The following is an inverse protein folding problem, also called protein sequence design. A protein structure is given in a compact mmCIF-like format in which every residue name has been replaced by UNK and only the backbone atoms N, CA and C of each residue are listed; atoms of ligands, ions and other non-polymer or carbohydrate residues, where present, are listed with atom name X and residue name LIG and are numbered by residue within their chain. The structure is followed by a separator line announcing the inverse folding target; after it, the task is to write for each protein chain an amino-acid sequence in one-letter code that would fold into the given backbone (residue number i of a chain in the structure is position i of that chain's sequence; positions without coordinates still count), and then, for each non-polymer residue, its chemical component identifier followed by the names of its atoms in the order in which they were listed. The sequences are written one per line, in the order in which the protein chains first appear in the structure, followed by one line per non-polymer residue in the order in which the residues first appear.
data_IF_497432707068
#
_entry.id   IF_497432707068
#
_cell.length_a   1.000
_cell.length_b   1.000
_cell.length_c   1.000
_cell.angle_alpha   90.00
_cell.angle_beta   90.00
_cell.angle_gamma   90.00
#
_symmetry.space_group_name_H-M   'P 1'
#
loop_
_entity.id
_entity.type
_entity.pdbx_description
1 polymer ?
#
# COMPACT_ATOMS: atom_id res chain seq x y z
N UNK A 1 -1.14 37.15 -52.63
CA UNK A 1 -0.66 38.81 -52.69
C UNK A 1 0.68 38.00 -51.99
N UNK A 2 1.71 37.77 -53.08
CA UNK A 2 2.71 37.59 -52.69
C UNK A 2 3.71 38.86 -53.21
N UNK A 3 4.29 39.36 -52.27
CA UNK A 3 5.61 40.84 -52.30
C UNK A 3 6.47 39.89 -52.62
N UNK A 4 6.87 40.00 -54.23
CA UNK A 4 7.97 39.56 -55.04
C UNK A 4 9.09 40.78 -53.93
N UNK A 5 10.21 39.87 -53.21
CA UNK A 5 11.47 39.91 -53.05
C UNK A 5 12.40 40.40 -53.54
N UNK A 6 12.44 40.07 -55.54
CA UNK A 6 13.07 40.40 -56.42
C UNK A 6 13.54 42.11 -56.94
N UNK A 7 12.50 43.24 -56.52
CA UNK A 7 12.93 44.73 -56.53
C UNK A 7 14.06 45.15 -54.83
N UNK A 8 14.50 44.10 -54.35
CA UNK A 8 15.25 44.13 -53.03
C UNK A 8 16.90 44.07 -53.33
N UNK A 9 16.51 43.21 -54.32
CA UNK A 9 18.17 42.67 -55.05
C UNK A 9 18.98 43.42 -55.97
N UNK A 10 20.23 43.57 -55.23
CA UNK A 10 20.55 44.81 -55.99
C UNK A 10 20.97 44.22 -57.41
N UNK A 11 21.15 44.93 -58.70
CA UNK A 11 21.59 44.33 -59.81
C UNK A 11 22.83 44.08 -60.20
N UNK A 12 23.61 43.10 -60.34
CA UNK A 12 24.76 42.75 -60.66
C UNK A 12 25.11 42.45 -62.00
N UNK A 13 24.25 42.94 -63.24
CA UNK A 13 24.36 43.20 -64.36
C UNK A 13 24.95 44.35 -65.40
N UNK A 14 25.43 45.68 -64.45
CA UNK A 14 25.84 46.87 -65.09
C UNK A 14 27.59 46.83 -65.31
N UNK A 15 27.83 46.78 -66.05
CA UNK A 15 29.65 47.33 -65.90
C UNK A 15 29.72 48.26 -65.35
N UNK A 16 30.28 48.65 -63.94
CA UNK A 16 30.57 49.76 -64.24
C UNK A 16 31.86 50.16 -65.15
N UNK A 17 31.69 51.16 -65.76
CA UNK A 17 32.59 51.98 -66.21
C UNK A 17 34.26 51.76 -66.44
N UNK A 18 34.96 51.07 -67.31
CA UNK A 18 36.34 50.97 -67.08
C UNK A 18 36.92 52.73 -66.50
N UNK A 19 37.40 52.50 -65.50
CA UNK A 19 38.24 53.73 -64.99
C UNK A 19 38.73 54.22 -66.04
N UNK A 20 39.24 55.58 -66.65
CA UNK A 20 40.11 55.90 -67.48
C UNK A 20 41.09 55.05 -67.24
N UNK A 21 41.52 54.54 -68.45
CA UNK A 21 43.53 54.21 -68.39
C UNK A 21 44.12 55.60 -68.60
N UNK A 22 44.38 55.96 -67.24
CA UNK A 22 45.44 56.96 -67.24
C UNK A 22 46.83 56.86 -68.05
N UNK A 23 47.03 56.86 -69.10
CA UNK A 23 48.39 57.00 -69.67
C UNK A 23 49.39 57.47 -68.54
N UNK A 24 50.25 56.88 -68.15
CA UNK A 24 51.20 56.86 -67.03
C UNK A 24 52.37 57.54 -67.71
N UNK A 25 52.17 57.88 -68.62
CA UNK A 25 53.28 58.68 -69.65
C UNK A 25 53.25 59.98 -69.34
N UNK A 26 52.63 61.10 -69.01
CA UNK A 26 52.40 62.30 -69.43
C UNK A 26 52.50 62.77 -67.95
N UNK A 27 53.03 61.98 -66.90
CA UNK A 27 53.44 62.85 -65.92
C UNK A 27 55.01 63.00 -65.57
N UNK A 28 55.66 63.98 -66.25
CA UNK A 28 56.57 64.94 -66.43
C UNK A 28 56.97 66.02 -65.36
N UNK A 29 57.16 65.52 -64.53
CA UNK A 29 57.67 66.06 -63.61
C UNK A 29 57.30 65.39 -61.72
N UNK A 30 58.52 65.18 -61.33
CA UNK A 30 58.95 64.70 -59.89
C UNK A 30 58.85 64.88 -58.90
N UNK A 31 57.40 65.29 -58.60
CA UNK A 31 57.16 65.83 -56.96
C UNK A 31 55.44 65.26 -56.93
N UNK A 32 55.41 64.52 -56.57
CA UNK A 32 54.00 63.65 -56.06
C UNK A 32 54.79 64.15 -54.60
N UNK A 33 53.90 64.95 -53.59
CA UNK A 33 53.79 65.18 -52.07
C UNK A 33 54.06 63.90 -51.46
N UNK A 34 55.05 63.64 -50.60
CA UNK A 34 55.74 62.27 -50.16
C UNK A 34 54.57 62.06 -49.37
N UNK A 35 54.02 61.40 -49.36
CA UNK A 35 52.88 60.75 -48.64
C UNK A 35 53.46 60.29 -47.23
N UNK A 36 52.89 60.53 -46.20
CA UNK A 36 53.55 60.23 -44.88
C UNK A 36 54.28 58.77 -44.96
N UNK A 37 54.96 58.21 -44.85
CA UNK A 37 55.27 56.73 -44.62
C UNK A 37 54.19 56.34 -43.82
N UNK A 38 53.32 55.41 -43.70
CA UNK A 38 52.48 54.53 -42.52
C UNK A 38 53.37 54.30 -42.25
N UNK A 39 52.94 53.97 -40.14
CA UNK A 39 53.56 53.49 -39.42
C UNK A 39 53.65 51.67 -40.34
N UNK A 40 54.79 51.13 -39.96
CA UNK A 40 54.48 49.61 -41.01
C UNK A 40 53.54 48.76 -39.28
N UNK A 41 52.58 48.52 -39.53
CA UNK A 41 51.75 47.56 -38.73
C UNK A 41 52.39 46.10 -38.82
N UNK A 42 52.84 45.66 -37.34
CA UNK A 42 53.08 44.15 -37.51
C UNK A 42 51.87 43.97 -37.44
N UNK A 43 51.39 43.10 -38.53
CA UNK A 43 50.17 42.05 -39.15
C UNK A 43 50.35 40.94 -38.39
N UNK A 44 51.45 40.17 -37.58
CA UNK A 44 51.88 39.11 -37.22
C UNK A 44 51.40 39.54 -35.17
N UNK A 45 51.70 40.26 -35.31
CA UNK A 45 51.41 41.10 -33.69
C UNK A 45 50.07 41.29 -33.46
N UNK A 46 49.42 41.74 -34.48
CA UNK A 46 47.52 42.05 -34.20
C UNK A 46 47.02 41.24 -34.89
N UNK A 47 47.24 40.08 -35.80
CA UNK A 47 46.69 38.97 -35.54
C UNK A 47 46.79 38.06 -33.99
N UNK A 48 48.00 37.71 -33.32
CA UNK A 48 48.14 36.66 -32.33
C UNK A 48 47.18 37.69 -31.15
N UNK A 49 46.90 39.18 -31.25
CA UNK A 49 45.94 39.82 -30.40
C UNK A 49 44.40 39.40 -30.23
N UNK A 50 44.37 39.30 -32.04
CA UNK A 50 42.86 38.94 -32.19
C UNK A 50 43.04 37.42 -32.21
N UNK A 51 43.59 36.43 -32.23
CA UNK A 51 43.25 35.37 -31.60
C UNK A 51 43.44 35.24 -30.22
N UNK A 52 44.28 35.83 -29.32
CA UNK A 52 43.96 35.98 -27.85
C UNK A 52 42.29 36.31 -27.72
N UNK A 53 42.29 37.65 -27.79
CA UNK A 53 41.04 37.98 -27.98
C UNK A 53 40.10 37.10 -28.06
N UNK A 54 39.97 36.09 -29.24
CA UNK A 54 38.96 35.53 -29.72
C UNK A 54 38.74 34.51 -28.67
N UNK A 55 39.73 33.62 -28.51
CA UNK A 55 40.21 32.86 -27.37
C UNK A 55 39.18 32.62 -26.57
N UNK A 56 40.11 34.09 -25.39
CA UNK A 56 39.76 34.04 -24.45
C UNK A 56 37.72 34.73 -24.47
N UNK A 57 37.61 35.19 -25.31
CA UNK A 57 35.66 35.46 -25.46
C UNK A 57 35.22 33.97 -25.75
N UNK A 58 35.86 33.18 -26.82
CA UNK A 58 35.06 31.80 -26.64
C UNK A 58 35.44 30.69 -25.43
N UNK A 59 36.28 31.18 -25.05
CA UNK A 59 36.80 30.37 -23.95
C UNK A 59 35.29 30.70 -22.11
N UNK A 60 35.10 31.67 -22.46
CA UNK A 60 34.51 32.19 -21.15
C UNK A 60 32.66 32.22 -21.72
N UNK A 61 32.33 32.38 -23.22
CA UNK A 61 30.80 32.04 -23.89
C UNK A 61 30.62 30.55 -23.57
N UNK A 62 31.96 29.73 -23.89
CA UNK A 62 31.89 27.97 -23.62
C UNK A 62 31.81 27.72 -22.47
N UNK A 63 32.50 27.95 -21.50
CA UNK A 63 32.00 27.99 -19.35
C UNK A 63 30.95 28.12 -19.65
N UNK A 64 30.29 29.41 -19.45
CA UNK A 64 28.92 29.92 -19.21
C UNK A 64 28.21 28.67 -19.78
N UNK A 65 28.50 28.40 -20.91
CA UNK A 65 27.30 27.60 -21.75
C UNK A 65 27.56 26.42 -20.55
N UNK A 66 28.42 25.72 -20.41
CA UNK A 66 28.34 24.49 -19.77
C UNK A 66 28.06 24.76 -18.33
N UNK A 67 28.31 25.54 -18.23
CA UNK A 67 27.65 25.36 -16.35
C UNK A 67 26.17 26.26 -16.28
N UNK A 68 25.59 26.63 -17.57
CA UNK A 68 24.34 26.75 -17.49
C UNK A 68 23.71 25.22 -17.77
N UNK A 69 24.37 24.75 -18.58
CA UNK A 69 23.80 23.28 -19.37
C UNK A 69 23.96 22.16 -17.85
N UNK A 70 25.22 22.32 -16.68
CA UNK A 70 25.17 21.90 -16.02
C UNK A 70 24.01 21.86 -14.55
N UNK A 71 24.00 23.06 -14.27
CA UNK A 71 22.88 23.95 -13.50
C UNK A 71 21.44 23.13 -13.92
N UNK A 72 20.96 23.21 -15.05
CA UNK A 72 19.69 22.34 -15.38
C UNK A 72 19.96 21.27 -15.45
N UNK A 73 20.48 20.52 -15.38
CA UNK A 73 21.32 19.02 -15.67
C UNK A 73 20.87 18.55 -14.10
N UNK A 74 21.43 19.13 -13.53
CA UNK A 74 21.48 19.23 -11.89
C UNK A 74 20.29 19.45 -11.19
N UNK A 75 18.87 20.44 -11.64
CA UNK A 75 17.95 20.68 -11.33
C UNK A 75 16.84 19.73 -11.86
N UNK A 76 17.17 19.15 -13.04
CA UNK A 76 16.11 18.56 -13.54
C UNK A 76 16.10 17.28 -12.54
N UNK A 77 17.63 16.72 -12.55
CA UNK A 77 17.58 15.06 -11.91
C UNK A 77 17.34 15.59 -10.61
N UNK A 78 17.68 16.97 -9.58
CA UNK A 78 17.21 16.84 -8.49
C UNK A 78 15.74 17.13 -8.31
N UNK A 79 14.72 17.40 -8.95
CA UNK A 79 12.92 17.08 -9.69
C UNK A 79 12.85 15.86 -9.56
N UNK A 80 13.58 14.95 -10.52
CA UNK A 80 13.49 13.69 -10.76
C UNK A 80 13.29 12.40 -9.81
N UNK A 81 14.31 13.16 -8.63
CA UNK A 81 14.70 12.04 -7.39
C UNK A 81 13.90 12.43 -6.05
N UNK A 82 13.13 13.61 -6.88
CA UNK A 82 11.99 14.22 -5.64
C UNK A 82 10.82 13.32 -5.90
N UNK A 83 10.56 13.68 -7.24
CA UNK A 83 9.29 13.19 -7.85
C UNK A 83 9.13 11.31 -7.72
N UNK A 84 10.30 10.92 -7.72
CA UNK A 84 10.52 9.40 -7.52
C UNK A 84 10.64 9.10 -6.24
N UNK A 85 10.85 9.51 -5.11
CA UNK A 85 10.85 9.98 -3.61
C UNK A 85 9.33 9.50 -3.25
N UNK A 86 8.54 11.13 -3.89
CA UNK A 86 7.18 11.19 -3.26
C UNK A 86 6.53 9.91 -3.91
N UNK A 87 6.71 9.67 -4.88
CA UNK A 87 5.77 8.07 -5.15
C UNK A 87 6.09 6.82 -4.34
N UNK A 88 7.87 6.75 -4.15
CA UNK A 88 7.96 5.51 -3.20
C UNK A 88 7.73 5.91 -2.12
N UNK A 89 7.11 6.79 -1.17
CA UNK A 89 6.78 7.13 0.21
C UNK A 89 5.27 6.96 -0.02
N UNK A 90 4.70 7.08 -1.18
CA UNK A 90 2.86 7.06 -1.28
C UNK A 90 2.80 5.49 -1.53
N UNK A 91 3.53 4.91 -2.16
CA UNK A 91 3.14 3.59 -2.65
C UNK A 91 3.96 2.59 -1.41
N UNK A 92 4.83 2.76 -0.54
CA UNK A 92 5.62 1.95 0.41
C UNK A 92 4.14 2.57 2.10
N UNK A 93 3.77 3.42 1.93
CA UNK A 93 2.67 3.90 3.08
C UNK A 93 1.88 3.34 2.38
N UNK A 94 1.05 3.00 1.40
CA UNK A 94 0.12 2.20 0.97
C UNK A 94 -0.02 0.87 1.11
N UNK A 95 1.50 0.35 0.94
CA UNK A 95 1.51 -1.12 0.94
C UNK A 95 1.61 -1.47 2.52
N UNK A 96 2.78 -0.69 3.37
CA UNK A 96 2.33 -1.15 4.86
C UNK A 96 1.19 -0.75 5.50
N UNK A 97 0.20 0.37 5.43
CA UNK A 97 -1.17 0.39 5.29
C UNK A 97 -2.01 -0.66 5.08
N UNK A 98 -1.57 -1.53 3.82
CA UNK A 98 -2.71 -2.78 3.85
C UNK A 98 -1.89 -3.76 4.38
N UNK A 99 -0.57 -4.25 4.52
CA UNK A 99 -0.24 -5.27 5.18
C UNK A 99 -0.89 -4.94 6.83
N UNK A 100 -1.00 -4.06 7.63
CA UNK A 100 -1.09 -3.67 8.70
C UNK A 100 -2.43 -4.11 9.06
N UNK A 101 -3.57 -3.95 8.19
CA UNK A 101 -4.79 -4.25 8.27
C UNK A 101 -4.82 -5.60 8.26
N UNK A 102 -4.04 -6.35 7.00
CA UNK A 102 -4.13 -7.65 6.99
C UNK A 102 -4.12 -8.65 8.28
N UNK A 103 -2.84 -8.32 8.96
CA UNK A 103 -1.83 -8.61 10.11
C UNK A 103 -3.06 -8.20 11.63
N UNK A 104 -3.76 -7.07 11.34
CA UNK A 104 -4.77 -6.83 12.29
C UNK A 104 -6.16 -8.13 12.02
N UNK A 105 -6.03 -8.32 11.10
CA UNK A 105 -7.23 -9.36 10.42
C UNK A 105 -6.54 -10.75 10.69
N UNK A 106 -5.79 -10.96 11.07
CA UNK A 106 -5.16 -12.50 11.04
C UNK A 106 -5.10 -12.32 12.04
N UNK A 107 -5.06 -11.89 13.03
CA UNK A 107 -4.42 -11.52 14.36
C UNK A 107 -5.64 -11.66 15.62
N UNK A 108 -7.16 -10.94 14.70
CA UNK A 108 -8.40 -11.33 15.37
C UNK A 108 -8.50 -12.79 14.96
N UNK A 109 -8.63 -13.08 13.94
CA UNK A 109 -9.04 -14.12 13.58
C UNK A 109 -8.64 -15.35 14.58
N UNK A 110 -7.08 -15.56 14.69
CA UNK A 110 -6.88 -16.37 15.56
C UNK A 110 -6.75 -16.13 17.15
N UNK A 111 -7.00 -15.04 17.62
CA UNK A 111 -7.22 -14.65 18.96
C UNK A 111 -9.06 -14.73 19.29
N UNK A 112 -10.00 -14.64 18.06
CA UNK A 112 -10.91 -15.15 18.48
C UNK A 112 -10.79 -16.78 18.55
N UNK A 113 -10.83 -17.45 17.50
CA UNK A 113 -10.70 -18.79 17.51
C UNK A 113 -9.62 -19.15 18.90
N UNK A 114 -8.82 -18.96 19.07
CA UNK A 114 -8.33 -19.62 20.54
C UNK A 114 -8.96 -19.61 21.81
N UNK A 115 -9.73 -18.34 21.65
CA UNK A 115 -11.04 -17.91 22.86
C UNK A 115 -11.92 -18.49 22.95
N UNK A 116 -12.32 -18.74 21.69
CA UNK A 116 -13.43 -19.26 21.84
C UNK A 116 -13.84 -20.98 22.14
N UNK A 117 -12.31 -21.29 21.31
CA UNK A 117 -11.79 -23.05 22.08
C UNK A 117 -11.15 -22.55 23.34
N UNK A 118 -10.67 -21.85 24.14
CA UNK A 118 -10.18 -21.64 25.48
C UNK A 118 -11.84 -21.86 26.49
N UNK A 119 -12.64 -21.01 25.59
CA UNK A 119 -14.26 -20.91 26.52
C UNK A 119 -14.94 -22.04 26.67
N UNK A 120 -15.05 -22.67 25.03
CA UNK A 120 -15.95 -23.90 24.99
C UNK A 120 -16.01 -24.80 26.02
N UNK A 121 -14.97 -25.77 26.97
CA UNK A 121 -14.95 -26.29 27.86
C UNK A 121 -15.88 -26.05 29.06
N UNK A 122 -15.80 -24.38 28.85
CA UNK A 122 -16.51 -23.86 30.56
C UNK A 122 -17.83 -23.44 30.31
N UNK A 123 -18.38 -23.06 28.55
CA UNK A 123 -19.43 -23.12 28.60
C UNK A 123 -20.23 -24.34 28.46
N UNK A 124 -19.80 -25.26 27.80
CA UNK A 124 -20.61 -27.05 27.97
C UNK A 124 -20.47 -27.24 29.32
N UNK A 125 -20.03 -27.05 30.39
CA UNK A 125 -20.08 -27.49 31.61
C UNK A 125 -20.72 -26.56 32.45
N UNK A 126 -21.28 -25.08 32.15
CA UNK A 126 -22.28 -24.42 32.49
C UNK A 126 -23.69 -24.68 32.09
N UNK A 127 -23.65 -25.06 30.91
CA UNK A 127 -24.92 -25.78 30.30
C UNK A 127 -25.44 -26.84 30.24
N UNK A 128 -24.11 -27.90 31.04
CA UNK A 128 -24.35 -29.30 31.02
C UNK A 128 -25.51 -28.99 32.96
N UNK A 129 -24.50 -28.14 33.61
CA UNK A 129 -25.03 -28.07 35.27
C UNK A 129 -26.66 -27.77 35.07
N UNK A 130 -26.61 -26.24 34.28
CA UNK A 130 -28.15 -25.48 33.80
C UNK A 130 -29.21 -26.85 32.87
N UNK A 131 -28.71 -28.09 32.46
CA UNK A 131 -29.82 -28.83 31.94
C UNK A 131 -29.72 -29.53 32.70
N UNK A 132 -29.07 -30.10 33.68
CA UNK A 132 -29.52 -30.84 35.01
C UNK A 132 -30.34 -30.27 36.11
N UNK A 133 -29.93 -29.21 36.69
CA UNK A 133 -31.16 -28.15 36.98
C UNK A 133 -32.50 -28.27 36.67
N UNK A 134 -32.72 -28.09 35.80
CA UNK A 134 -34.00 -27.47 34.33
C UNK A 134 -34.61 -29.42 34.73
N UNK A 135 -33.73 -29.78 34.38
CA UNK A 135 -34.14 -30.94 34.29
C UNK A 135 -35.06 -31.92 35.54
N UNK A 136 -34.10 -31.92 36.98
CA UNK A 136 -34.60 -31.69 37.85
C UNK A 136 -35.79 -30.74 38.47
N UNK A 137 -36.13 -29.46 38.25
CA UNK A 137 -37.58 -28.78 38.04
C UNK A 137 -38.58 -29.49 37.46
N UNK A 138 -38.34 -30.20 36.18
CA UNK A 138 -39.47 -30.65 35.63
C UNK A 138 -39.66 -31.92 35.97
N UNK A 139 -38.85 -32.61 36.53
CA UNK A 139 -39.54 -34.08 37.52
C UNK A 139 -39.71 -33.67 38.56
N UNK A 140 -39.59 -32.68 39.64
CA UNK A 140 -40.13 -32.16 40.68
C UNK A 140 -41.43 -32.12 40.30
N UNK A 141 -42.01 -30.99 38.99
CA UNK A 141 -43.31 -30.89 39.25
C UNK A 141 -44.32 -32.15 38.78
N UNK A 142 -43.31 -32.77 37.94
CA UNK A 142 -44.57 -34.25 37.24
C UNK A 142 -44.47 -35.29 38.47
N UNK A 143 -43.34 -35.13 39.56
CA UNK A 143 -43.77 -36.15 40.34
C UNK A 143 -44.91 -35.65 41.61
N UNK A 144 -45.01 -34.10 41.80
CA UNK A 144 -46.13 -33.86 42.43
C UNK A 144 -47.54 -33.71 41.74
N UNK A 145 -47.17 -33.49 40.19
CA UNK A 145 -48.51 -33.95 39.58
C UNK A 145 -49.10 -35.47 39.59
N UNK A 146 -48.38 -36.12 40.66
CA UNK A 146 -48.12 -37.57 40.51
C UNK A 146 -48.40 -38.60 39.11
N UNK A 147 -46.68 -38.46 38.67
CA UNK A 147 -46.42 -39.37 37.59
C UNK A 147 -46.38 -40.80 38.30
N UNK A 148 -47.05 -41.53 37.32
CA UNK A 148 -47.28 -43.10 37.85
C UNK A 148 -46.15 -44.04 36.99
N UNK A 149 -45.32 -44.29 38.06
CA UNK A 149 -44.29 -45.20 37.58
C UNK A 149 -43.03 -45.55 38.23
N UNK A 150 -42.03 -46.13 37.75
CA UNK A 150 -40.53 -45.92 38.18
C UNK A 150 -39.56 -44.56 37.61
N UNK A 151 -39.41 -43.92 38.06
CA UNK A 151 -38.22 -42.59 37.31
C UNK A 151 -37.27 -43.25 37.22
N UNK A 152 -36.63 -43.60 35.91
CA UNK A 152 -35.12 -44.48 35.80
C UNK A 152 -34.32 -42.94 34.86
N UNK A 153 -33.32 -42.69 35.32
CA UNK A 153 -32.45 -41.89 34.70
C UNK A 153 -31.17 -42.47 34.23
N UNK A 154 -30.41 -42.10 32.93
CA UNK A 154 -29.51 -42.79 32.14
C UNK A 154 -28.48 -41.42 32.15
N UNK A 155 -27.16 -41.49 32.42
CA UNK A 155 -26.37 -40.67 32.39
C UNK A 155 -25.35 -40.49 33.29
N UNK A 156 -24.18 -39.60 33.29
CA UNK A 156 -23.41 -39.27 33.97
C UNK A 156 -23.54 -39.08 35.48
N UNK A 157 -22.80 -39.80 36.18
CA UNK A 157 -22.80 -39.25 37.74
C UNK A 157 -22.70 -38.48 38.23
N UNK A 158 -21.73 -37.52 37.38
CA UNK A 158 -21.92 -35.98 37.70
C UNK A 158 -23.20 -35.07 37.76
N UNK A 159 -24.33 -35.01 36.47
CA UNK A 159 -25.34 -34.53 36.03
C UNK A 159 -26.22 -35.35 36.84
N UNK A 160 -26.34 -36.38 37.39
CA UNK A 160 -27.23 -37.12 38.22
C UNK A 160 -26.82 -36.00 39.42
N UNK A 161 -25.90 -36.41 39.79
CA UNK A 161 -25.60 -35.71 41.18
C UNK A 161 -26.06 -34.48 41.44
N UNK A 162 -25.79 -33.37 40.00
CA UNK A 162 -26.71 -32.38 40.14
C UNK A 162 -28.06 -32.47 40.56
N UNK A 163 -28.94 -33.29 39.68
CA UNK A 163 -30.07 -33.56 39.39
C UNK A 163 -30.70 -33.75 40.90
N UNK A 164 -30.32 -34.60 41.59
CA UNK A 164 -30.32 -35.35 42.88
C UNK A 164 -30.35 -34.43 43.70
N UNK A 165 -29.32 -33.76 43.89
CA UNK A 165 -29.08 -32.44 44.79
C UNK A 165 -30.96 -31.64 44.56
N UNK A 166 -31.03 -31.18 43.49
CA UNK A 166 -31.39 -30.46 43.08
C UNK A 166 -33.36 -30.66 43.63
N UNK A 167 -33.39 -32.29 43.58
CA UNK A 167 -34.52 -32.48 43.64
C UNK A 167 -34.79 -33.03 45.23
N UNK A 168 -33.75 -33.36 46.23
CA UNK A 168 -33.80 -32.74 47.45
C UNK A 168 -34.60 -33.96 47.95
N UNK A 169 -35.97 -34.12 48.81
CA UNK A 169 -36.64 -35.01 49.50
C UNK A 169 -37.57 -36.31 48.29
N UNK A 170 -37.44 -35.46 46.90
CA UNK A 170 -38.32 -36.51 46.08
C UNK A 170 -36.91 -37.28 45.49
N UNK A 171 -35.45 -37.78 45.53
CA UNK A 171 -34.12 -38.11 45.04
C UNK A 171 -34.60 -39.56 45.20
N UNK A 172 -35.31 -40.03 46.56
CA UNK A 172 -35.65 -41.32 46.84
C UNK A 172 -36.19 -42.11 45.64
N UNK A 173 -37.12 -41.02 45.09
CA UNK A 173 -38.09 -41.88 44.01
C UNK A 173 -37.40 -42.22 42.32
N UNK A 174 -36.37 -41.71 42.38
CA UNK A 174 -35.82 -41.89 40.86
C UNK A 174 -34.28 -42.88 40.91
N UNK A 175 -34.25 -43.91 40.20
CA UNK A 175 -33.31 -44.50 39.64
C UNK A 175 -32.02 -44.23 38.93
N UNK A 176 -31.11 -44.80 39.12
CA UNK A 176 -29.94 -43.82 38.01
C UNK A 176 -29.07 -45.92 37.97
N UNK A 177 -28.77 -45.13 36.64
CA UNK A 177 -27.84 -46.13 35.56
C UNK A 177 -26.95 -44.72 34.83
N UNK A 178 -25.75 -45.28 35.53
CA UNK A 178 -24.15 -44.73 34.86
C UNK A 178 -24.34 -45.03 33.61
N UNK A 179 -24.01 -44.04 32.28
CA UNK A 179 -23.45 -44.16 31.01
C UNK A 179 -22.47 -43.10 30.66
N UNK A 180 -22.00 -43.52 29.91
CA UNK A 180 -20.67 -42.94 29.27
C UNK A 180 -20.90 -42.18 28.02
N UNK A 181 -22.61 -41.47 28.00
CA UNK A 181 -23.24 -40.39 27.49
C UNK A 181 -22.60 -39.18 28.19
N UNK A 182 -23.23 -38.05 27.03
CA UNK A 182 -23.28 -36.61 27.61
C UNK A 182 -24.22 -36.01 28.41
N UNK A 183 -25.51 -36.66 27.77
CA UNK A 183 -27.08 -36.78 27.75
C UNK A 183 -27.23 -37.47 29.48
N UNK A 184 -28.14 -36.65 30.20
CA UNK A 184 -28.90 -37.52 30.77
C UNK A 184 -30.16 -37.56 30.24
N UNK A 185 -30.85 -39.11 30.97
CA UNK A 185 -32.19 -39.52 29.47
C UNK A 185 -32.53 -40.04 30.97
N UNK A 186 -34.17 -39.57 31.31
CA UNK A 186 -34.96 -39.97 32.03
C UNK A 186 -36.39 -40.36 31.25
N UNK A 187 -36.71 -41.77 32.26
CA UNK A 187 -38.08 -42.33 31.38
C UNK A 187 -38.73 -42.36 32.51
N UNK A 188 -40.21 -42.08 32.57
CA UNK A 188 -41.30 -41.49 32.93
C UNK A 188 -42.39 -42.02 32.34
N UNK A 189 -42.77 -43.40 32.45
CA UNK A 189 -43.99 -44.22 32.13
C UNK A 189 -43.28 -44.76 30.71
N UNK A 190 -44.14 -44.18 29.80
CA UNK A 190 -44.13 -44.24 28.46
C UNK A 190 -43.66 -43.15 27.87
N UNK A 191 -42.93 -42.03 28.77
CA UNK A 191 -42.26 -40.82 27.89
C UNK A 191 -40.33 -40.83 28.63
N UNK A 192 -39.93 -40.56 27.58
CA UNK A 192 -38.49 -39.87 27.68
C UNK A 192 -38.04 -38.34 27.31
N UNK A 193 -37.41 -38.19 28.51
CA UNK A 193 -37.05 -36.83 28.50
C UNK A 193 -35.41 -36.65 28.55
N UNK A 194 -35.25 -36.06 27.71
CA UNK A 194 -33.47 -36.36 26.86
C UNK A 194 -32.66 -34.52 27.15
N UNK A 195 -31.38 -34.26 28.17
CA UNK A 195 -31.09 -33.48 28.03
C UNK A 195 -30.66 -33.00 26.71
N UNK A 196 -30.41 -32.43 25.81
CA UNK A 196 -29.75 -32.27 23.97
C UNK A 196 -28.21 -31.43 24.43
N UNK A 197 -27.60 -32.02 25.20
CA UNK A 197 -26.76 -31.20 25.30
C UNK A 197 -25.21 -31.88 24.58
N UNK A 198 -25.58 -32.99 23.69
CA UNK A 198 -24.79 -33.65 22.80
C UNK A 198 -24.78 -32.94 21.46
N UNK A 199 -26.03 -33.17 21.27
CA UNK A 199 -25.88 -31.86 20.23
C UNK A 199 -25.79 -30.47 19.91
N UNK A 200 -25.71 -30.37 20.94
CA UNK A 200 -25.23 -28.10 21.07
C UNK A 200 -23.65 -28.73 21.37
N UNK A 201 -22.74 -29.33 21.51
CA UNK A 201 -21.57 -29.70 21.62
C UNK A 201 -20.98 -29.83 20.03
N UNK A 202 -21.69 -30.88 19.25
CA UNK A 202 -21.69 -31.23 18.32
C UNK A 202 -21.44 -29.81 17.01
N UNK A 203 -23.10 -29.34 18.02
CA UNK A 203 -22.97 -27.42 17.19
C UNK A 203 -22.12 -26.67 17.05
N UNK A 204 -21.43 -26.46 18.58
CA UNK A 204 -20.26 -25.87 18.98
C UNK A 204 -19.50 -26.43 18.08
N UNK A 205 -18.87 -27.54 18.14
CA UNK A 205 -17.66 -27.82 17.34
C UNK A 205 -17.75 -27.62 16.03
N UNK A 206 -19.02 -27.57 15.52
CA UNK A 206 -19.05 -27.21 13.57
C UNK A 206 -18.61 -25.70 14.04
N UNK A 207 -18.90 -24.88 14.28
CA UNK A 207 -18.91 -23.51 14.84
C UNK A 207 -17.11 -23.10 15.00
N UNK A 208 -16.62 -24.17 15.80
CA UNK A 208 -14.94 -23.95 15.91
C UNK A 208 -13.94 -24.58 14.91
N UNK A 209 -15.07 -25.14 13.96
CA UNK A 209 -14.13 -25.62 13.08
C UNK A 209 -14.57 -24.85 11.52
#
# INVERSE_FOLDING_TARGET
MSITLSRYLKDFGEPESSAPILDMNDFGGDDFPEMPNEPAIDIEAERREAYAEGHAAATVELTERYEREARTLAEVHARELEELKLRYEVEAAAVIASRIRDIAEEVAQLVSAGAAEAIAPVMTGALAAKAAESLAALLRDAILEGAAGAIVVRGPTRLFDILKAELGEHAAAVRHFETDDIDLAVEIGDSVIVTRMSAWAASLKKVLE
#
